data_IF_708317893346
#
_entry.id   IF_708317893346
#
_cell.length_a   1.000
_cell.length_b   1.000
_cell.length_c   1.000
_cell.angle_alpha   90.00
_cell.angle_beta   90.00
_cell.angle_gamma   90.00
#
_symmetry.space_group_name_H-M   'P 1'
#
loop_
_entity.id
_entity.type
_entity.pdbx_description
1 polymer ?
#
# COMPACT_ATOMS: atom_id res chain seq x y z
N UNK A 1 1.37 -16.87 -2.62
CA UNK A 1 2.71 -16.78 -1.90
C UNK A 1 2.29 -16.85 -0.28
N UNK A 2 3.07 -18.35 -0.03
CA UNK A 2 2.13 -18.30 1.74
C UNK A 2 3.82 -17.60 2.35
N UNK A 3 3.16 -16.79 3.64
CA UNK A 3 4.22 -16.01 4.25
C UNK A 3 4.79 -16.90 5.34
N UNK A 4 6.06 -16.86 5.65
CA UNK A 4 6.52 -17.66 6.91
C UNK A 4 6.91 -16.66 8.06
N UNK A 5 6.33 -15.18 7.83
CA UNK A 5 6.18 -14.65 9.30
C UNK A 5 7.35 -13.50 8.83
N UNK A 6 8.42 -13.47 8.58
CA UNK A 6 9.71 -12.51 8.74
C UNK A 6 9.47 -11.62 7.47
N UNK A 7 7.89 -11.14 7.20
CA UNK A 7 7.99 -9.96 6.25
C UNK A 7 8.27 -8.57 6.96
N UNK A 8 9.01 -7.85 6.28
CA UNK A 8 9.06 -6.19 6.97
C UNK A 8 7.97 -5.56 6.82
N UNK A 9 7.31 -5.79 5.52
CA UNK A 9 5.95 -5.19 5.37
C UNK A 9 4.73 -6.22 5.20
N UNK A 10 3.10 -5.59 5.12
CA UNK A 10 2.08 -6.35 4.60
C UNK A 10 1.60 -5.22 4.03
N UNK A 11 1.03 -5.64 2.31
CA UNK A 11 -0.06 -5.27 1.08
C UNK A 11 -1.35 -5.48 2.02
N UNK A 12 -2.31 -4.61 2.03
CA UNK A 12 -3.67 -4.84 2.61
C UNK A 12 -4.59 -4.38 1.09
N UNK A 13 -5.55 -5.14 0.37
CA UNK A 13 -6.59 -4.28 -0.51
C UNK A 13 -7.42 -3.58 0.27
N UNK A 14 -7.54 -2.11 -0.10
CA UNK A 14 -8.94 -1.22 0.66
C UNK A 14 -9.69 -1.17 -0.76
N UNK A 15 -10.49 -2.07 -0.62
CA UNK A 15 -11.99 -2.24 -1.28
C UNK A 15 -12.35 -0.72 -1.89
N UNK A 16 -12.57 -0.09 -1.28
CA UNK A 16 -13.40 1.45 -0.78
C UNK A 16 -12.89 1.87 -1.71
N UNK A 17 -11.36 2.63 -1.21
CA UNK A 17 -10.34 3.55 -2.34
C UNK A 17 -9.86 2.48 -3.69
N UNK A 18 -10.42 1.15 -4.33
CA UNK A 18 -10.38 0.37 -5.38
C UNK A 18 -8.76 0.44 -5.28
N UNK A 19 -7.91 0.19 -4.45
CA UNK A 19 -6.21 0.32 -3.94
C UNK A 19 -5.79 -0.80 -3.31
N UNK A 20 -4.24 -0.72 -2.53
CA UNK A 20 -4.00 -1.26 -1.62
C UNK A 20 -3.35 -0.26 -1.19
N UNK A 21 -3.17 -0.36 0.74
CA UNK A 21 -2.44 0.22 1.52
C UNK A 21 -0.74 -0.97 1.79
N UNK A 22 0.22 -0.51 1.82
CA UNK A 22 0.93 -0.53 2.65
C UNK A 22 1.56 -0.20 3.90
N UNK A 23 2.24 -1.47 5.18
CA UNK A 23 2.64 -0.98 6.12
C UNK A 23 3.65 -1.96 6.47
N UNK A 24 4.68 -1.33 6.97
CA UNK A 24 6.02 -1.49 7.60
C UNK A 24 5.77 -2.29 9.17
N UNK A 25 6.60 -3.17 9.77
CA UNK A 25 6.47 -3.95 11.01
C UNK A 25 6.83 -2.73 12.15
N UNK A 26 7.52 -1.77 12.08
CA UNK A 26 7.81 -0.60 12.96
C UNK A 26 7.17 0.16 13.03
N UNK A 27 5.60 0.62 12.57
CA UNK A 27 4.36 0.99 12.76
C UNK A 27 3.25 0.09 13.29
N UNK A 28 3.20 1.11 14.59
CA UNK A 28 2.09 0.46 15.78
C UNK A 28 0.74 1.07 15.62
N UNK A 29 0.51 1.84 15.09
CA UNK A 29 -0.78 2.34 15.51
C UNK A 29 -1.93 2.03 14.27
N UNK A 30 -2.91 2.16 14.45
CA UNK A 30 -3.82 2.20 13.06
C UNK A 30 -3.78 2.57 11.56
N UNK A 31 -4.23 1.55 11.01
CA UNK A 31 -4.23 1.85 9.53
C UNK A 31 -5.83 2.15 9.01
N UNK A 32 -5.84 2.93 7.49
CA UNK A 32 -7.18 2.99 7.25
C UNK A 32 -7.96 1.67 6.72
N UNK A 33 -7.25 0.42 7.13
CA UNK A 33 -8.27 -1.02 7.08
C UNK A 33 -8.78 -1.43 8.40
N UNK A 34 -8.73 -0.72 9.45
CA UNK A 34 -8.99 -0.69 10.24
C UNK A 34 -7.95 -1.94 11.75
N UNK A 35 -6.73 -1.89 11.11
CA UNK A 35 -6.31 -2.77 11.99
C UNK A 35 -4.88 -2.42 12.05
N UNK A 36 -3.84 -3.19 12.80
CA UNK A 36 -2.54 -2.62 12.96
C UNK A 36 -1.75 -3.81 12.40
N UNK A 37 -0.19 -3.20 12.04
CA UNK A 37 0.65 -4.20 11.63
C UNK A 37 0.19 -5.48 12.34
N UNK A 38 0.48 -5.84 13.89
CA UNK A 38 0.57 -6.63 14.43
C UNK A 38 -0.65 -7.96 14.47
N UNK A 39 -1.85 -7.60 13.99
CA UNK A 39 -2.96 -7.92 14.21
C UNK A 39 -2.99 -8.69 12.35
N UNK A 40 -2.84 -7.49 11.41
CA UNK A 40 -2.69 -8.00 10.10
C UNK A 40 -1.54 -9.26 9.91
N UNK A 41 -0.09 -9.30 10.89
CA UNK A 41 0.62 -10.25 10.93
C UNK A 41 0.20 -11.93 11.61
N UNK A 42 -1.06 -11.61 12.48
CA UNK A 42 -1.34 -12.91 12.77
C UNK A 42 -2.26 -12.98 11.84
N UNK A 43 -3.19 -12.46 10.88
CA UNK A 43 -4.02 -12.97 9.76
C UNK A 43 -3.22 -13.45 8.23
N UNK A 44 -1.24 -12.95 8.26
CA UNK A 44 -0.76 -13.60 6.97
C UNK A 44 0.09 -14.65 7.70
N UNK A 45 0.41 -15.16 9.07
CA UNK A 45 1.39 -16.07 9.39
C UNK A 45 0.88 -16.92 9.09
N UNK A 46 1.85 -17.73 9.90
CA UNK A 46 1.28 -19.46 9.51
C UNK A 46 1.17 -20.15 8.66
N UNK A 47 1.69 -19.64 7.27
CA UNK A 47 1.33 -20.77 5.53
C UNK A 47 0.29 -20.64 5.33
N UNK A 48 -0.82 -19.83 5.88
CA UNK A 48 -1.98 -19.70 5.00
C UNK A 48 -1.91 -18.22 4.19
N UNK A 49 -2.66 -18.88 3.16
CA UNK A 49 -2.69 -17.50 1.97
C UNK A 49 -4.22 -17.14 2.42
N UNK A 50 -3.66 -15.50 2.66
CA UNK A 50 -4.97 -14.53 3.21
C UNK A 50 -5.42 -14.00 2.04
N UNK A 51 -6.55 -13.90 0.71
CA UNK A 51 -6.57 -13.28 -0.21
C UNK A 51 -6.50 -11.71 -0.01
N UNK A 52 -6.02 -11.02 -0.30
CA UNK A 52 -6.37 -9.71 -0.40
C UNK A 52 -5.10 -8.94 0.54
N UNK A 53 -4.08 -10.26 1.27
CA UNK A 53 -3.16 -9.51 1.92
C UNK A 53 -1.76 -10.76 1.92
N UNK A 54 -0.64 -9.81 1.69
CA UNK A 54 0.33 -10.00 0.78
C UNK A 54 2.03 -9.60 1.99
N UNK A 55 2.55 -10.61 2.39
CA UNK A 55 4.19 -10.21 3.19
C UNK A 55 4.80 -9.82 2.04
N UNK A 56 5.70 -8.91 2.20
CA UNK A 56 6.49 -8.12 1.37
C UNK A 56 7.91 -7.70 2.00
N UNK A 57 9.23 -7.51 1.26
CA UNK A 57 9.97 -6.71 1.45
C UNK A 57 9.88 -5.48 1.29
N UNK A 58 10.47 -4.39 1.78
CA UNK A 58 9.91 -2.66 1.58
C UNK A 58 10.34 -2.52 0.18
N UNK A 59 11.49 -2.99 -0.92
CA UNK A 59 11.79 -2.92 -1.77
C UNK A 59 11.14 -3.75 -2.32
N UNK A 60 9.86 -4.42 -2.03
CA UNK A 60 9.15 -4.64 -3.40
C UNK A 60 8.29 -3.25 -4.07
N UNK A 61 7.71 -3.05 -3.40
CA UNK A 61 7.02 -1.84 -4.13
C UNK A 61 7.65 -0.73 -4.76
N UNK A 62 9.05 -0.28 -5.34
CA UNK A 62 9.56 -0.52 -6.48
C UNK A 62 10.12 -1.32 -7.20
N UNK A 63 9.39 -2.12 -7.17
CA UNK A 63 9.98 -3.39 -7.94
C UNK A 63 8.82 -3.56 -9.79
N UNK A 64 9.59 -3.46 -10.70
CA UNK A 64 8.64 -3.32 -12.28
C UNK A 64 7.55 -4.09 -11.86
N UNK A 65 7.31 -4.86 -10.90
CA UNK A 65 6.78 -6.48 -11.12
C UNK A 65 5.56 -6.34 -9.14
N UNK A 66 5.88 -5.15 -8.90
CA UNK A 66 4.71 -4.97 -8.05
C UNK A 66 3.37 -4.75 -8.24
N UNK A 67 2.63 -6.05 -7.72
CA UNK A 67 1.13 -6.21 -7.80
C UNK A 67 0.54 -6.05 -9.57
N UNK A 68 1.92 -6.40 -10.04
CA UNK A 68 1.87 -5.97 -11.97
C UNK A 68 0.35 -6.53 -12.43
N UNK A 69 -0.46 -7.75 -12.40
CA UNK A 69 -1.31 -8.11 -12.21
C UNK A 69 -2.95 -7.72 -12.00
N UNK A 70 -2.20 -6.86 -10.77
CA UNK A 70 -3.57 -5.16 -10.19
C UNK A 70 -3.90 -4.53 -10.38
N UNK A 71 -2.74 -3.86 -11.46
CA UNK A 71 -2.51 -2.81 -12.22
C UNK A 71 -1.40 -2.25 -11.80
N UNK A 72 -0.58 -2.30 -10.72
CA UNK A 72 0.88 -2.00 -10.24
C UNK A 72 0.81 -0.97 -9.28
N UNK A 73 1.76 0.08 -9.43
CA UNK A 73 2.40 1.02 -8.36
C UNK A 73 1.23 1.82 -8.54
N UNK A 74 0.66 2.06 -9.41
CA UNK A 74 -0.83 3.25 -9.39
C UNK A 74 -1.98 3.00 -8.65
N UNK A 75 -1.77 1.90 -8.00
CA UNK A 75 -2.87 0.92 -7.19
C UNK A 75 -2.14 1.26 -5.28
N UNK A 76 -1.11 1.59 -5.39
CA UNK A 76 -1.19 1.69 -4.04
C UNK A 76 -1.51 3.26 -3.25
N UNK A 77 -2.36 3.71 -2.28
CA UNK A 77 -2.96 4.75 -2.39
C UNK A 77 -2.84 5.18 -0.84
N UNK A 78 -2.05 4.37 0.29
CA UNK A 78 -1.27 4.42 1.24
C UNK A 78 -0.13 3.70 1.70
N UNK A 79 0.68 4.61 2.45
CA UNK A 79 2.00 4.13 2.79
C UNK A 79 2.42 4.66 4.43
N UNK A 80 3.29 3.93 5.12
CA UNK A 80 3.89 4.97 6.44
C UNK A 80 4.46 6.02 6.08
N UNK A 81 4.54 7.25 6.17
CA UNK A 81 5.73 8.02 5.88
C UNK A 81 7.05 7.61 6.18
N UNK A 82 7.85 6.89 7.00
CA UNK A 82 8.81 6.10 7.02
C UNK A 82 9.58 5.21 6.06
N UNK A 83 7.76 4.72 5.84
CA UNK A 83 8.63 3.66 4.53
C UNK A 83 8.66 4.69 3.18
N UNK A 84 8.21 5.67 3.28
CA UNK A 84 7.98 7.01 1.94
C UNK A 84 9.16 7.35 2.11
N UNK A 85 9.48 7.52 2.83
CA UNK A 85 10.85 8.48 3.02
C UNK A 85 11.95 7.60 2.94
N UNK A 86 11.69 6.30 3.53
CA UNK A 86 12.90 5.62 2.87
C UNK A 86 13.27 4.94 1.79
N UNK A 87 11.76 5.09 1.10
CA UNK A 87 11.78 4.74 -0.60
C UNK A 87 11.94 5.62 -1.23
N UNK A 88 12.29 7.09 -1.39
CA UNK A 88 11.24 8.41 -1.73
C UNK A 88 12.25 8.48 -3.06
N UNK A 89 13.51 8.58 -3.27
CA UNK A 89 14.35 8.89 -4.43
C UNK A 89 14.09 7.25 -5.72
N UNK A 90 13.64 6.28 -4.78
CA UNK A 90 13.67 4.76 -5.42
C UNK A 90 12.27 5.14 -6.44
N UNK A 91 10.95 5.49 -5.50
CA UNK A 91 9.45 5.43 -5.69
C UNK A 91 9.57 6.79 -6.69
N UNK A 92 10.25 8.16 -6.34
CA UNK A 92 10.21 9.05 -7.56
C UNK A 92 10.74 9.04 -8.86
N UNK A 93 11.59 7.88 -8.83
CA UNK A 93 12.44 7.22 -10.09
C UNK A 93 10.97 6.39 -10.87
N UNK A 94 10.30 5.59 -10.18
CA UNK A 94 9.69 4.32 -10.41
C UNK A 94 8.30 5.47 -11.08
N UNK A 95 8.12 6.18 -9.99
CA UNK A 95 6.81 7.08 -10.64
C UNK A 95 7.17 7.92 -12.43
N UNK A 96 8.06 8.02 -12.30
CA UNK A 96 8.87 8.92 -13.72
C UNK A 96 8.78 7.67 -14.69
N UNK A 97 9.56 6.58 -14.41
CA UNK A 97 9.45 5.27 -15.70
C UNK A 97 8.29 4.34 -15.69
N UNK A 98 6.97 4.93 -14.98
CA UNK A 98 5.23 4.78 -15.88
C UNK A 98 5.04 6.15 -15.75
N UNK A 99 5.48 7.01 -16.21
CA UNK A 99 4.77 8.26 -16.63
C UNK A 99 3.87 8.95 -15.18
N UNK A 100 3.98 8.77 -14.39
CA UNK A 100 3.30 9.36 -13.26
C UNK A 100 4.18 9.96 -12.07
N UNK A 101 5.08 11.13 -12.24
CA UNK A 101 5.68 11.23 -11.81
C UNK A 101 5.14 12.45 -10.22
N UNK A 102 3.49 12.68 -10.47
CA UNK A 102 3.19 13.11 -9.50
C UNK A 102 2.54 12.13 -8.36
N UNK A 103 2.43 11.13 -8.79
CA UNK A 103 1.99 10.14 -8.01
C UNK A 103 2.04 9.87 -6.61
N UNK A 104 3.81 10.03 -6.39
CA UNK A 104 4.36 9.72 -5.16
C UNK A 104 3.81 10.94 -3.69
N UNK A 105 2.99 12.25 -4.27
CA UNK A 105 2.32 12.86 -3.81
C UNK A 105 0.59 12.96 -3.24
N UNK A 106 0.57 11.76 -4.37
CA UNK A 106 -1.16 11.27 -4.67
C UNK A 106 -1.30 9.78 -3.46
N UNK A 107 0.20 9.70 -2.58
CA UNK A 107 0.01 8.20 -1.71
C UNK A 107 0.02 9.03 -0.70
N UNK A 108 -1.27 8.22 0.61
CA UNK A 108 -1.42 9.00 1.95
C UNK A 108 -0.73 8.19 2.91
N UNK A 109 -0.58 8.89 4.12
CA UNK A 109 0.56 8.15 4.94
C UNK A 109 -0.32 8.69 6.31
N UNK A 110 0.29 8.03 7.46
CA UNK A 110 -0.40 8.52 8.63
C UNK A 110 -0.46 9.87 8.87
N UNK A 111 -0.32 11.01 8.68
CA UNK A 111 -0.51 12.45 8.44
C UNK A 111 -1.32 12.56 7.68
N UNK A 112 -1.85 12.12 7.33
CA UNK A 112 -3.32 12.38 6.42
C UNK A 112 -4.61 11.99 6.53
N UNK A 113 -4.19 10.59 6.70
CA UNK A 113 -5.25 9.61 6.77
C UNK A 113 -4.88 8.15 7.87
N UNK A 114 -5.76 8.13 8.62
CA UNK A 114 -5.38 6.98 9.51
C UNK A 114 -6.79 5.74 9.73
N UNK A 115 -8.19 6.17 8.77
CA UNK A 115 -8.94 5.93 8.83
C UNK A 115 -9.39 5.84 7.29
N UNK A 116 -10.84 4.99 6.83
CA UNK A 116 -11.51 4.52 5.41
C UNK A 116 -11.43 6.06 5.11
N UNK A 117 -12.33 6.61 5.81
CA UNK A 117 -13.17 7.54 5.49
C UNK A 117 -12.31 8.87 4.93
N UNK A 118 -11.19 9.05 6.15
CA UNK A 118 -10.00 10.09 5.66
C UNK A 118 -9.65 9.69 4.42
N UNK A 119 -9.06 8.46 3.96
CA UNK A 119 -8.13 8.11 3.11
C UNK A 119 -9.08 8.30 2.08
N UNK A 120 -10.49 8.12 1.75
CA UNK A 120 -11.15 8.43 0.70
C UNK A 120 -11.00 9.75 -0.03
N UNK A 121 -11.44 10.56 1.26
CA UNK A 121 -11.59 12.12 1.12
C UNK A 121 -10.04 12.52 0.68
N UNK A 122 -9.47 12.28 0.91
CA UNK A 122 -8.08 12.62 0.33
C UNK A 122 -7.90 12.07 -1.23
N UNK A 123 -7.84 11.08 -1.23
CA UNK A 123 -8.21 10.35 -2.95
C UNK A 123 -8.69 11.11 -4.17
N UNK A 124 -10.08 11.66 -3.15
CA UNK A 124 -10.60 12.00 -4.48
C UNK A 124 -9.88 13.54 -4.38
N UNK A 125 -9.97 14.14 -3.64
CA UNK A 125 -8.85 15.56 -3.66
C UNK A 125 -7.96 15.94 -4.63
N UNK A 126 -7.16 14.78 -4.06
CA UNK A 126 -5.91 14.57 -5.05
C UNK A 126 -6.29 13.79 -6.62
N UNK A 127 -7.55 13.08 -6.87
CA UNK A 127 -7.52 12.82 -8.25
C UNK A 127 -6.69 11.44 -8.18
N UNK A 128 -6.95 10.61 -7.21
CA UNK A 128 -5.76 9.53 -7.32
C UNK A 128 -6.06 8.44 -8.54
N UNK A 129 -5.25 8.26 -8.97
CA UNK A 129 -5.42 7.15 -10.55
C UNK A 129 -6.52 5.68 -9.92
N UNK A 130 -5.92 5.22 -9.08
CA UNK A 130 -6.69 4.29 -8.03
C UNK A 130 -8.02 4.26 -8.42
N UNK A 131 -9.20 5.74 -8.05
CA UNK A 131 -10.39 5.49 -7.99
C UNK A 131 -10.83 5.75 -9.29
N UNK A 132 -10.36 5.81 -10.84
CA UNK A 132 -10.68 5.48 -12.19
C UNK A 132 -10.36 4.32 -13.05
N UNK A 133 -9.14 3.34 -11.72
CA UNK A 133 -9.08 2.01 -12.63
C UNK A 133 -10.37 1.07 -12.29
N UNK A 134 -10.06 0.27 -13.27
CA UNK A 134 -11.26 -1.06 -13.25
C UNK A 134 -11.00 -1.62 -12.13
N UNK A 135 -12.31 -2.04 -11.39
CA UNK A 135 -12.45 -2.48 -10.15
C UNK A 135 -11.55 -3.62 -9.74
N UNK A 136 -10.68 -3.56 -8.39
CA UNK A 136 -9.92 -4.99 -8.21
C UNK A 136 -11.50 -5.89 -7.64
N UNK A 137 -11.29 -7.58 -8.22
CA UNK A 137 -12.17 -8.31 -7.77
C UNK A 137 -12.00 -8.88 -6.71
#
# INVERSE_FOLDING_TARGET
MTSCGCFECILVIIPEANGFMIVNREYTDMTPCGMRFSTLAGSVGGGSETPGFLGVGRLYVVSRKFISADGGLPRLVWMTKELKEFLADRLRRRCEEIGMPDLVDKIADETVATTSEELLAFLEKVEHPALTMPPLM
#
